data_IF_729182408388
#
_entry.id   IF_729182408388
#
_cell.length_a   1.000
_cell.length_b   1.000
_cell.length_c   1.000
_cell.angle_alpha   90.00
_cell.angle_beta   90.00
_cell.angle_gamma   90.00
#
_symmetry.space_group_name_H-M   'P 1'
#
loop_
_entity.id
_entity.type
_entity.pdbx_description
1 polymer ?
#
# COMPACT_ATOMS: atom_id res chain seq x y z
N UNK A 1 -17.50 13.49 -11.57
CA UNK A 1 -16.91 12.74 -10.05
C UNK A 1 -15.66 11.95 -11.42
N UNK A 2 -14.76 11.79 -10.50
CA UNK A 2 -13.72 10.85 -10.89
C UNK A 2 -13.16 9.57 -11.74
N UNK A 3 -12.94 8.89 -12.67
CA UNK A 3 -13.15 7.93 -13.14
C UNK A 3 -11.82 7.11 -13.97
N UNK A 4 -10.92 6.78 -12.94
CA UNK A 4 -9.58 6.41 -13.59
C UNK A 4 -9.19 5.00 -14.15
N UNK A 5 -9.16 5.13 -15.44
CA UNK A 5 -8.63 3.69 -16.10
C UNK A 5 -7.43 2.79 -15.82
N UNK A 6 -6.59 3.88 -15.02
CA UNK A 6 -4.87 3.40 -13.82
C UNK A 6 -5.25 4.44 -12.97
N UNK A 7 -4.45 3.55 -11.44
CA UNK A 7 -3.96 4.07 -10.92
C UNK A 7 -2.92 3.45 -10.42
N UNK A 8 -1.81 5.14 -10.18
CA UNK A 8 -0.49 5.08 -10.07
C UNK A 8 0.15 4.89 -8.51
N UNK A 9 0.00 3.99 -7.22
CA UNK A 9 0.12 4.90 -6.14
C UNK A 9 1.57 4.48 -5.65
N UNK A 10 2.45 5.51 -5.58
CA UNK A 10 3.51 5.36 -4.66
C UNK A 10 3.42 5.61 -3.26
N UNK A 11 3.57 4.50 -2.79
CA UNK A 11 3.33 4.28 -1.74
C UNK A 11 4.08 4.21 -0.55
N UNK A 12 4.75 5.81 -0.43
CA UNK A 12 6.00 5.63 0.86
C UNK A 12 5.47 4.86 2.42
N UNK A 13 6.19 4.53 3.16
CA UNK A 13 6.50 4.20 4.35
C UNK A 13 6.89 5.74 5.30
N UNK A 14 7.63 6.42 4.98
CA UNK A 14 8.31 7.74 5.51
C UNK A 14 7.12 8.48 6.32
N UNK A 15 6.13 8.16 6.27
CA UNK A 15 4.58 8.80 7.02
C UNK A 15 5.04 7.46 8.91
N UNK A 16 5.59 7.19 8.60
CA UNK A 16 5.58 5.91 10.20
C UNK A 16 6.13 6.56 11.14
N UNK A 17 5.79 6.77 12.20
CA UNK A 17 6.05 7.27 12.98
C UNK A 17 7.43 6.90 13.55
N UNK A 18 8.53 7.35 14.08
CA UNK A 18 10.12 7.31 14.07
C UNK A 18 10.58 7.27 12.56
N UNK A 19 10.37 7.66 11.71
CA UNK A 19 11.09 7.60 10.15
C UNK A 19 11.90 9.29 10.30
N UNK A 20 13.25 9.28 10.00
CA UNK A 20 14.03 10.38 10.27
C UNK A 20 13.49 11.93 9.46
N UNK A 21 12.91 11.27 7.89
CA UNK A 21 12.95 12.62 7.00
C UNK A 21 11.13 12.87 7.09
N UNK A 22 10.02 11.84 7.05
CA UNK A 22 9.03 12.40 7.03
C UNK A 22 8.38 12.75 7.58
N UNK A 23 8.56 12.09 9.19
CA UNK A 23 8.34 13.49 10.37
C UNK A 23 7.09 13.43 10.68
N UNK A 24 5.93 12.36 10.79
CA UNK A 24 4.37 12.05 10.34
C UNK A 24 4.61 11.10 11.82
N UNK A 25 3.77 10.32 12.32
CA UNK A 25 3.32 9.68 13.57
C UNK A 25 2.40 8.69 13.16
N UNK A 26 2.41 8.39 12.24
CA UNK A 26 1.40 6.93 11.41
C UNK A 26 2.12 5.96 11.98
N UNK A 27 0.90 5.18 12.46
CA UNK A 27 1.15 3.22 13.34
C UNK A 27 1.89 2.57 11.89
N UNK A 28 2.10 1.26 12.07
CA UNK A 28 1.69 0.26 10.42
C UNK A 28 0.45 0.45 10.64
N UNK A 29 -0.25 -0.25 11.73
CA UNK A 29 -1.99 -0.42 11.33
C UNK A 29 -2.15 0.64 10.47
N UNK A 30 -2.13 1.91 10.61
CA UNK A 30 -2.38 3.18 9.79
C UNK A 30 -2.18 3.45 7.98
N UNK A 31 -1.01 2.58 7.77
CA UNK A 31 0.14 2.30 6.84
C UNK A 31 -1.02 1.81 5.93
N UNK A 32 -1.25 0.35 6.48
CA UNK A 32 -1.93 -0.89 6.17
C UNK A 32 -3.22 -0.57 5.93
N UNK A 33 -3.95 0.46 6.56
CA UNK A 33 -5.64 0.86 6.57
C UNK A 33 -5.71 1.86 5.22
N UNK A 34 -4.53 2.50 5.04
CA UNK A 34 -4.27 3.12 3.48
C UNK A 34 -4.41 2.48 2.79
N UNK A 35 -2.84 1.44 2.17
CA UNK A 35 -3.31 0.82 1.16
C UNK A 35 -4.59 0.03 0.71
N UNK A 36 -5.19 -0.39 1.94
CA UNK A 36 -6.01 -0.86 1.78
C UNK A 36 -6.94 0.08 1.21
N UNK A 37 -7.42 1.13 1.33
CA UNK A 37 -8.40 2.33 0.99
C UNK A 37 -7.98 2.58 -0.54
N UNK A 38 -7.14 2.42 -1.10
CA UNK A 38 -6.73 2.88 -2.13
C UNK A 38 -6.98 1.69 -3.15
N UNK A 39 -6.75 0.46 -2.56
CA UNK A 39 -6.88 -1.07 -3.35
C UNK A 39 -8.25 -1.01 -3.76
N UNK A 40 -8.95 -0.50 -2.15
CA UNK A 40 -10.87 -0.79 -2.53
C UNK A 40 -11.09 0.22 -3.38
N UNK A 41 -10.48 1.65 -3.22
CA UNK A 41 -11.20 2.80 -4.36
C UNK A 41 -10.94 1.97 -5.65
N UNK A 42 -9.36 1.03 -6.39
CA UNK A 42 -9.53 1.16 -7.53
C UNK A 42 -9.94 -0.01 -7.57
N UNK A 43 -10.41 -0.79 -6.94
CA UNK A 43 -11.50 -1.88 -7.37
C UNK A 43 -13.17 -1.52 -7.91
N UNK A 44 -13.15 -0.47 -6.45
CA UNK A 44 -14.63 -0.10 -7.15
C UNK A 44 -14.85 1.12 -8.22
N UNK A 45 -13.55 1.21 -9.13
CA UNK A 45 -13.71 2.05 -10.24
C UNK A 45 -13.11 0.82 -11.36
N UNK A 46 -13.16 -0.20 -10.64
CA UNK A 46 -12.20 -1.39 -12.04
C UNK A 46 -11.15 -0.94 -12.77
N UNK A 47 -10.43 -0.07 -11.91
CA UNK A 47 -9.18 0.28 -12.52
C UNK A 47 -7.98 -0.11 -11.92
N UNK A 48 -7.36 -0.63 -13.07
CA UNK A 48 -5.96 -1.19 -12.89
C UNK A 48 -4.63 -0.30 -12.14
N UNK A 49 -4.61 -1.34 -10.98
CA UNK A 49 -3.59 -0.57 -10.14
C UNK A 49 -2.22 -1.04 -9.83
N UNK A 50 -1.14 -0.34 -9.97
CA UNK A 50 0.48 -0.48 -9.74
C UNK A 50 0.76 0.50 -8.54
N UNK A 51 0.79 -0.27 -7.48
CA UNK A 51 1.61 0.20 -6.50
C UNK A 51 3.28 0.21 -6.62
N UNK A 52 3.81 1.26 -6.23
CA UNK A 52 4.84 1.42 -6.02
C UNK A 52 5.43 1.58 -4.79
N UNK A 53 6.52 0.95 -4.14
CA UNK A 53 7.16 1.29 -3.29
C UNK A 53 8.08 2.44 -3.24
N UNK A 54 7.77 3.13 -2.08
CA UNK A 54 8.69 4.31 -2.33
C UNK A 54 9.24 4.74 -1.08
N UNK A 55 9.93 5.79 -0.34
CA UNK A 55 10.21 6.68 0.41
C UNK A 55 9.61 5.96 1.75
N UNK A 56 10.55 5.90 2.74
CA UNK A 56 10.82 5.05 3.84
C UNK A 56 12.15 4.72 4.43
N UNK A 57 12.53 5.26 5.30
CA UNK A 57 13.97 5.41 6.00
C UNK A 57 14.30 4.70 7.00
N UNK A 58 13.46 4.18 7.19
CA UNK A 58 13.86 2.91 8.44
C UNK A 58 13.64 1.52 8.07
N UNK A 59 14.52 0.57 8.67
CA UNK A 59 14.50 -0.75 8.62
C UNK A 59 13.01 -1.78 8.57
N UNK A 60 12.31 -1.15 9.38
CA UNK A 60 10.88 -1.72 10.09
C UNK A 60 10.26 -1.39 8.54
N UNK A 61 10.21 -0.27 7.85
CA UNK A 61 9.69 -0.56 6.51
C UNK A 61 9.29 -0.94 5.62
N UNK A 62 10.39 -2.65 5.79
CA UNK A 62 10.32 -3.42 5.24
C UNK A 62 8.86 -4.26 5.06
N UNK A 63 9.23 -4.76 6.54
CA UNK A 63 7.71 -5.25 7.94
C UNK A 63 6.70 -4.76 6.79
N UNK A 64 6.47 -3.50 7.22
CA UNK A 64 5.38 -2.84 7.47
C UNK A 64 4.82 -3.09 5.90
N UNK A 65 5.23 -3.05 5.00
CA UNK A 65 5.08 -3.00 3.47
C UNK A 65 4.80 -4.70 3.16
N UNK A 66 5.40 -6.03 3.49
CA UNK A 66 5.03 -7.04 3.95
C UNK A 66 3.06 -7.15 4.52
N UNK A 67 3.15 -6.91 5.70
CA UNK A 67 1.84 -6.96 6.19
C UNK A 67 0.62 -6.36 5.87
N UNK A 68 1.20 -5.10 5.15
CA UNK A 68 0.13 -4.20 3.94
C UNK A 68 -0.20 -5.16 3.55
N UNK A 69 0.81 -5.73 2.52
CA UNK A 69 0.53 -7.23 0.85
C UNK A 69 0.15 -8.29 2.16
N UNK A 70 0.23 -8.84 2.97
CA UNK A 70 -0.90 -9.68 3.39
C UNK A 70 -2.12 -9.32 3.82
N UNK A 71 -2.08 -8.14 4.25
CA UNK A 71 -3.20 -7.72 4.63
C UNK A 71 -4.25 -7.55 3.61
N UNK A 72 -3.76 -7.26 2.27
CA UNK A 72 -4.23 -6.81 0.94
C UNK A 72 -4.86 -8.31 0.38
N UNK A 73 -3.90 -9.36 0.44
CA UNK A 73 -4.45 -10.61 0.31
C UNK A 73 -5.59 -11.33 0.89
N UNK A 74 -5.81 -10.77 2.14
CA UNK A 74 -6.37 -11.43 3.47
C UNK A 74 -7.82 -11.12 2.73
N UNK A 75 -7.88 -9.70 2.93
CA UNK A 75 -8.90 -9.14 2.34
C UNK A 75 -9.09 -9.22 0.74
N UNK A 76 -8.63 -10.39 0.02
CA UNK A 76 -9.60 -10.46 -1.16
C UNK A 76 -9.17 -9.01 -2.60
N UNK A 77 -8.11 -8.19 -1.98
CA UNK A 77 -7.78 -6.85 -2.91
C UNK A 77 -6.91 -7.64 -4.18
N UNK A 78 -5.97 -8.65 -3.24
CA UNK A 78 -4.85 -8.68 -4.16
C UNK A 78 -4.60 -10.63 -4.62
N UNK A 79 -4.56 -11.37 -5.53
CA UNK A 79 -4.14 -12.79 -5.53
C UNK A 79 -2.65 -12.66 -5.40
N UNK A 80 -2.01 -13.80 -3.96
CA UNK A 80 -0.32 -13.81 -3.96
C UNK A 80 -0.20 -15.16 -4.38
N UNK A 81 -1.00 -15.78 -5.52
CA UNK A 81 -0.62 -17.39 -6.26
C UNK A 81 0.13 -16.66 -7.01
N UNK A 82 1.12 -17.51 -7.06
CA UNK A 82 2.31 -17.72 -7.73
C UNK A 82 1.90 -17.53 -9.29
N UNK A 83 2.67 -16.51 -10.06
CA UNK A 83 2.04 -16.38 -11.61
C UNK A 83 2.48 -17.72 -12.06
N UNK A 84 1.36 -18.40 -12.94
CA UNK A 84 1.47 -19.64 -13.66
C UNK A 84 2.02 -19.50 -14.84
N UNK A 85 3.23 -19.64 -15.46
CA UNK A 85 3.70 -19.46 -16.87
C UNK A 85 2.70 -19.76 -17.58
#
# INVERSE_FOLDING_TARGET
MFDPELVVFNAGTDILDGDPLGRLKISPDGITSRDEKVFRFAREKNASLVMLTSGGYMKSSARVIADSIANLSKQTLIDLKPYRE
#
